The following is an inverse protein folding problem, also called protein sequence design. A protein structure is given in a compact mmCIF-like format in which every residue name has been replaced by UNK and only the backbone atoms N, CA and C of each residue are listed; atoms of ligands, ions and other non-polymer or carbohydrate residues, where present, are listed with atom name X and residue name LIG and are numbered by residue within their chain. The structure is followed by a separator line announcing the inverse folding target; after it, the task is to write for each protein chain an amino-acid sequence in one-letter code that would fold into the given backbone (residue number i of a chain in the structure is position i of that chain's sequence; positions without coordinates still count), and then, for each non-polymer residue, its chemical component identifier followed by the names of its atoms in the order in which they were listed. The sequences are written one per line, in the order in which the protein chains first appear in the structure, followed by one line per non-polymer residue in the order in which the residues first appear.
data_IF_644691439115
#
_entry.id   IF_644691439115
#
_cell.length_a   1.000
_cell.length_b   1.000
_cell.length_c   1.000
_cell.angle_alpha   90.00
_cell.angle_beta   90.00
_cell.angle_gamma   90.00
#
_symmetry.space_group_name_H-M   'P 1'
#
loop_
_entity.id
_entity.type
_entity.pdbx_description
1 polymer ?
#
# COMPACT_ATOMS: atom_id res chain seq x y z
N UNK A 1 -6.19 29.95 -2.95
CA UNK A 1 -5.41 28.88 -2.78
C UNK A 1 -4.04 29.23 -2.23
N UNK A 2 -3.70 28.73 -0.92
CA UNK A 2 -2.06 29.23 -0.24
C UNK A 2 -1.36 28.16 -0.94
N UNK A 3 0.32 28.92 -0.80
CA UNK A 3 1.23 28.47 -1.70
C UNK A 3 1.13 26.69 -1.42
N UNK A 4 1.41 26.28 -0.11
CA UNK A 4 1.03 24.76 0.03
C UNK A 4 -0.53 24.80 0.62
N UNK A 5 -0.91 23.64 -0.02
CA UNK A 5 -1.88 22.85 0.13
C UNK A 5 -2.20 21.41 0.81
N UNK A 6 -2.42 20.73 1.87
CA UNK A 6 -2.49 19.15 1.86
C UNK A 6 -3.74 18.70 1.05
N UNK A 7 -3.21 17.59 0.32
CA UNK A 7 -4.00 16.96 0.31
C UNK A 7 -4.15 15.25 1.06
N UNK A 8 -5.44 14.88 1.36
CA UNK A 8 -5.45 14.24 2.56
C UNK A 8 -5.83 12.69 1.29
N UNK A 9 -5.05 12.10 1.14
CA UNK A 9 -5.30 10.32 0.80
C UNK A 9 -6.08 9.49 0.93
N UNK A 10 -6.27 9.17 2.35
CA UNK A 10 -6.31 8.38 3.38
C UNK A 10 -8.12 7.20 2.95
N UNK A 11 -8.43 7.60 2.19
CA UNK A 11 -9.75 7.06 1.62
C UNK A 11 -9.45 6.63 0.35
N UNK A 12 -8.53 6.74 -0.73
CA UNK A 12 -7.67 6.14 -1.71
C UNK A 12 -6.66 5.46 -0.91
N UNK A 13 -5.62 6.09 -0.95
CA UNK A 13 -4.23 5.16 -0.71
C UNK A 13 -4.13 4.46 0.35
N UNK A 14 -4.80 4.95 1.46
CA UNK A 14 -5.38 3.96 2.61
C UNK A 14 -5.75 2.67 2.75
N UNK A 15 -7.08 2.98 1.38
CA UNK A 15 -8.14 1.93 0.79
C UNK A 15 -7.21 0.75 0.52
N UNK A 16 -6.05 0.51 0.40
CA UNK A 16 -5.10 -1.15 -0.29
C UNK A 16 -5.17 -1.28 0.95
N UNK A 17 -5.16 -1.00 1.83
CA UNK A 17 -5.26 -1.85 3.20
C UNK A 17 -6.30 -2.51 3.70
N UNK A 18 -7.70 -2.12 3.57
CA UNK A 18 -8.69 -2.41 3.98
C UNK A 18 -9.39 -2.88 2.91
N UNK A 19 -9.07 -3.02 1.39
CA UNK A 19 -10.11 -3.42 0.13
C UNK A 19 -10.65 -2.36 0.12
N UNK A 20 -10.47 -1.14 0.27
CA UNK A 20 -11.37 0.32 0.41
C UNK A 20 -12.66 -0.49 1.03
N UNK A 21 -12.83 -1.41 1.81
CA UNK A 21 -13.85 -1.40 2.79
C UNK A 21 -13.89 -0.48 4.04
N UNK A 22 -14.13 0.90 4.51
CA UNK A 22 -14.77 1.77 5.55
C UNK A 22 -16.11 1.33 5.95
N UNK A 23 -16.88 1.01 5.59
CA UNK A 23 -18.23 1.17 5.95
C UNK A 23 -19.20 2.36 5.47
N UNK A 24 -20.10 2.75 4.95
CA UNK A 24 -20.94 3.96 4.14
C UNK A 24 -21.02 4.76 5.02
N UNK A 25 -21.15 4.83 6.32
CA UNK A 25 -21.11 5.75 7.28
C UNK A 25 -19.69 6.45 7.97
N UNK A 26 -18.24 5.67 7.95
CA UNK A 26 -17.81 5.95 8.46
C UNK A 26 -16.96 6.89 7.17
N UNK A 27 -16.99 6.35 5.94
CA UNK A 27 -16.54 7.11 4.99
C UNK A 27 -16.85 8.60 4.56
N UNK A 28 -18.23 8.99 5.06
CA UNK A 28 -19.24 9.98 5.07
C UNK A 28 -18.63 11.01 6.33
N UNK A 29 -18.47 10.32 7.35
CA UNK A 29 -17.72 11.05 8.76
C UNK A 29 -16.53 11.15 8.81
N UNK A 30 -15.80 10.98 7.96
CA UNK A 30 -13.90 10.44 8.09
C UNK A 30 -14.01 12.12 6.62
N UNK A 31 -14.95 12.19 5.11
CA UNK A 31 -14.86 13.36 4.61
C UNK A 31 -14.82 14.76 5.48
N UNK A 32 -16.79 14.54 6.02
CA UNK A 32 -16.57 15.15 7.18
C UNK A 32 -16.10 15.79 8.11
N UNK A 33 -14.84 15.05 8.71
CA UNK A 33 -13.88 15.82 9.59
C UNK A 33 -13.04 16.28 9.04
N UNK A 34 -12.43 15.57 8.03
CA UNK A 34 -11.45 16.44 6.86
C UNK A 34 -11.46 17.69 6.58
N UNK A 35 -12.97 17.98 6.12
CA UNK A 35 -13.71 19.06 5.78
C UNK A 35 -13.92 20.10 7.10
N UNK A 36 -13.99 19.37 8.52
CA UNK A 36 -13.76 20.57 9.50
C UNK A 36 -12.83 20.97 9.90
N UNK A 37 -11.65 19.93 9.39
CA UNK A 37 -10.39 20.34 9.88
C UNK A 37 -9.52 21.22 8.67
N UNK A 38 -10.14 21.59 8.11
CA UNK A 38 -9.73 22.70 6.26
C UNK A 38 -8.97 21.90 6.11
N UNK A 39 -8.63 20.61 5.19
CA UNK A 39 -7.91 20.32 4.92
C UNK A 39 -8.17 20.61 3.54
N UNK A 40 -7.17 21.30 2.45
CA UNK A 40 -7.09 21.97 1.16
C UNK A 40 -7.86 21.23 0.56
N UNK A 41 -7.48 19.70 -0.10
CA UNK A 41 -7.61 18.65 -1.17
C UNK A 41 -8.39 17.29 -0.35
N UNK A 42 -9.20 16.94 -0.32
CA UNK A 42 -9.74 15.41 0.07
C UNK A 42 -9.90 14.71 -0.95
N UNK A 43 -9.40 13.77 -1.50
CA UNK A 43 -9.81 12.90 -1.96
C UNK A 43 -10.59 11.23 -1.77
N UNK A 44 -11.27 11.50 -2.31
CA UNK A 44 -12.78 10.65 -2.22
C UNK A 44 -12.61 9.56 -2.30
N UNK A 45 -11.72 8.63 -3.23
CA UNK A 45 -11.57 7.43 -3.43
C UNK A 45 -11.49 7.16 -5.06
N UNK A 46 -11.61 6.07 -5.36
CA UNK A 46 -11.31 5.91 -7.29
C UNK A 46 -12.65 5.79 -7.62
N UNK A 47 -12.30 6.49 -9.01
CA UNK A 47 -13.46 5.77 -9.80
C UNK A 47 -13.57 4.98 -10.83
N UNK A 48 -14.08 4.08 -10.42
CA UNK A 48 -13.79 2.51 -11.19
C UNK A 48 -15.10 1.91 -11.75
N UNK A 49 -15.25 1.84 -13.26
CA UNK A 49 -15.97 0.91 -13.77
C UNK A 49 -16.65 -0.10 -12.76
N UNK A 50 -18.02 -0.28 -12.95
CA UNK A 50 -18.77 -1.31 -12.30
C UNK A 50 -18.52 -1.69 -10.86
N UNK A 51 -18.08 -0.44 -10.22
CA UNK A 51 -18.29 -0.29 -8.82
C UNK A 51 -19.32 -0.26 -8.15
N UNK A 52 -20.07 -1.00 -6.89
CA UNK A 52 -21.44 -0.47 -6.96
C UNK A 52 -21.32 -0.95 -5.47
N UNK A 53 -20.53 -1.24 -4.27
CA UNK A 53 -20.52 -1.17 -2.80
C UNK A 53 -20.47 -0.22 -2.46
N UNK A 54 -21.86 0.39 -1.49
CA UNK A 54 -21.15 1.53 -0.94
C UNK A 54 -20.59 1.73 0.32
N UNK A 55 -20.38 1.30 0.54
CA UNK A 55 -18.89 0.41 2.35
C UNK A 55 -17.14 0.69 1.49
N UNK A 56 -18.04 1.09 0.48
CA UNK A 56 -15.90 0.93 -0.62
C UNK A 56 -15.97 2.30 -1.36
N UNK A 57 -14.69 2.70 -0.73
CA UNK A 57 -14.36 3.83 -1.52
C UNK A 57 -13.82 3.77 -2.31
N UNK A 58 -14.68 2.97 -3.62
CA UNK A 58 -14.67 2.91 -4.63
C UNK A 58 -15.95 3.06 -5.37
N UNK A 59 -16.13 4.27 -6.55
CA UNK A 59 -17.16 4.30 -7.23
C UNK A 59 -17.14 4.30 -8.53
N UNK A 60 -18.40 3.77 -9.30
CA UNK A 60 -19.10 3.59 -10.42
C UNK A 60 -19.18 4.98 -11.63
N UNK A 61 -19.72 6.26 -10.17
CA UNK A 61 -19.75 7.55 -10.62
C UNK A 61 -19.59 8.54 -10.45
N UNK A 62 -19.74 9.62 -10.76
CA UNK A 62 -19.37 10.70 -9.90
C UNK A 62 -20.70 11.36 -8.91
N UNK A 63 -21.60 11.00 -9.76
CA UNK A 63 -23.04 10.75 -8.35
C UNK A 63 -22.72 10.16 -7.53
N UNK A 64 -22.36 8.79 -7.44
CA UNK A 64 -22.01 7.99 -6.39
C UNK A 64 -21.16 8.60 -5.23
N UNK A 65 -19.89 9.22 -5.55
CA UNK A 65 -19.44 10.10 -5.04
C UNK A 65 -19.45 11.71 -4.42
N UNK A 66 -21.03 11.93 -5.24
CA UNK A 66 -21.78 13.18 -4.49
C UNK A 66 -22.62 12.94 -3.52
N UNK A 67 -23.43 11.56 -3.67
CA UNK A 67 -24.21 10.55 -2.37
C UNK A 67 -23.30 10.75 -0.84
N UNK A 68 -22.07 10.12 -1.14
CA UNK A 68 -21.07 9.94 -0.41
C UNK A 68 -20.26 11.61 0.55
N UNK A 69 -20.36 12.47 -0.24
CA UNK A 69 -19.42 13.81 0.32
C UNK A 69 -20.62 14.07 1.28
N UNK A 70 -21.84 14.50 0.30
CA UNK A 70 -23.27 14.65 1.05
C UNK A 70 -23.18 16.60 0.90
N UNK A 71 -22.91 17.03 2.02
CA UNK A 71 -22.77 19.02 1.95
C UNK A 71 -21.37 19.16 1.60
N UNK A 72 -20.71 19.53 1.01
CA UNK A 72 -19.89 19.74 0.16
C UNK A 72 -19.40 21.36 0.76
N UNK A 73 -18.14 21.25 1.46
CA UNK A 73 -17.76 22.96 1.50
C UNK A 73 -16.91 23.31 0.29
N UNK A 74 -18.15 24.26 -0.08
CA UNK A 74 -17.07 25.70 -1.17
C UNK A 74 -15.69 25.82 -1.64
N UNK A 75 -15.41 26.11 -0.23
CA UNK A 75 -13.69 26.28 0.10
C UNK A 75 -12.69 25.51 -0.70
N UNK A 76 -13.27 24.01 -0.35
CA UNK A 76 -12.34 22.92 -0.23
C UNK A 76 -12.30 22.18 -1.68
N UNK A 77 -11.39 21.85 -1.78
CA UNK A 77 -11.50 20.76 -3.35
C UNK A 77 -11.50 19.46 -3.00
N UNK A 78 -12.60 18.96 -3.86
CA UNK A 78 -12.96 17.23 -3.38
C UNK A 78 -12.10 16.86 -4.69
N UNK A 79 -11.57 15.50 -5.02
CA UNK A 79 -11.08 14.75 -5.85
C UNK A 79 -11.69 13.52 -6.14
N UNK A 80 -11.37 12.75 -6.81
CA UNK A 80 -11.51 11.74 -7.31
C UNK A 80 -10.27 10.68 -7.97
N UNK A 81 -9.56 9.53 -8.01
CA UNK A 81 -8.56 9.10 -8.52
C UNK A 81 -9.18 8.41 -10.30
N UNK A 82 -8.52 8.41 -10.78
CA UNK A 82 -8.81 7.51 -12.02
C UNK A 82 -7.61 6.95 -12.36
N UNK A 83 -7.31 5.21 -12.51
CA UNK A 83 -6.41 4.68 -12.70
C UNK A 83 -6.55 5.01 -14.72
N UNK A 84 -5.65 5.32 -15.71
CA UNK A 84 -5.74 5.04 -17.07
C UNK A 84 -6.50 3.39 -17.32
N UNK A 85 -7.19 3.27 -17.90
CA UNK A 85 -8.12 2.32 -18.31
C UNK A 85 -9.50 1.39 -17.57
N UNK A 86 -9.03 2.64 -15.96
CA UNK A 86 -10.07 1.68 -15.16
C UNK A 86 -11.18 2.23 -15.46
N UNK A 87 -11.98 3.56 -15.80
CA UNK A 87 -13.05 3.66 -16.31
C UNK A 87 -13.06 4.41 -17.90
N UNK A 88 -14.16 4.54 -18.47
CA UNK A 88 -14.25 5.22 -19.57
C UNK A 88 -14.34 6.77 -19.54
N UNK A 89 -14.18 7.56 -20.62
CA UNK A 89 -14.27 8.62 -20.38
C UNK A 89 -16.05 9.28 -20.39
N UNK A 90 -16.98 8.68 -21.05
CA UNK A 90 -18.11 7.90 -21.41
C UNK A 90 -19.12 8.10 -19.98
N UNK A 91 -18.57 7.27 -19.15
CA UNK A 91 -18.87 6.83 -17.63
C UNK A 91 -18.48 8.33 -16.79
N UNK A 92 -17.75 9.05 -17.16
CA UNK A 92 -17.50 10.40 -15.97
C UNK A 92 -18.64 11.42 -17.06
N UNK A 93 -19.21 12.14 -15.94
CA UNK A 93 -20.19 13.20 -16.17
C UNK A 93 -19.70 14.22 -16.17
N UNK A 94 -19.81 15.44 -16.67
CA UNK A 94 -19.33 16.79 -16.93
C UNK A 94 -19.50 16.78 -15.52
N UNK A 95 -18.58 17.84 -15.10
CA UNK A 95 -18.29 18.62 -13.76
C UNK A 95 -19.38 19.75 -13.59
N UNK A 96 -20.32 19.96 -12.73
CA UNK A 96 -21.08 20.38 -11.88
C UNK A 96 -20.95 21.36 -11.02
N UNK A 97 -19.83 21.06 -10.12
CA UNK A 97 -19.45 21.93 -9.12
C UNK A 97 -20.22 21.18 -7.66
N UNK A 98 -20.97 19.99 -7.93
CA UNK A 98 -21.96 19.63 -6.67
C UNK A 98 -20.82 18.08 -6.20
N UNK A 99 -20.34 17.67 -6.89
CA UNK A 99 -19.30 16.31 -6.79
C UNK A 99 -17.76 17.12 -6.10
N UNK A 100 -17.30 16.50 -6.92
CA UNK A 100 -15.85 16.29 -7.37
C UNK A 100 -15.40 17.68 -7.82
N UNK A 101 -14.34 17.88 -7.57
CA UNK A 101 -14.14 19.33 -8.35
C UNK A 101 -12.82 18.86 -9.65
N UNK A 102 -12.13 17.87 -8.77
CA UNK A 102 -11.12 17.39 -9.53
C UNK A 102 -11.14 15.88 -10.07
N UNK A 103 -10.30 15.24 -10.64
CA UNK A 103 -9.57 13.90 -10.88
C UNK A 103 -8.62 14.05 -11.19
N UNK A 104 -7.28 12.88 -10.40
CA UNK A 104 -6.35 12.60 -10.26
C UNK A 104 -6.24 11.73 -11.27
N UNK A 105 -5.61 12.10 -12.67
CA UNK A 105 -5.39 10.94 -13.60
C UNK A 105 -4.02 9.97 -12.92
N UNK A 106 -3.75 8.90 -12.75
CA UNK A 106 -2.74 8.22 -12.62
C UNK A 106 -2.67 7.20 -13.72
N UNK A 107 -1.49 7.16 -14.24
CA UNK A 107 -0.89 6.31 -15.68
C UNK A 107 0.93 5.63 -15.52
N UNK A 108 0.71 5.13 -16.15
CA UNK A 108 2.22 4.69 -16.55
C UNK A 108 2.88 5.19 -17.38
N UNK A 109 4.22 4.73 -17.64
CA UNK A 109 5.32 5.17 -19.17
C UNK A 109 4.29 5.10 -20.32
N UNK A 110 4.20 3.80 -20.42
CA UNK A 110 4.05 3.49 -21.68
C UNK A 110 1.86 3.97 -21.90
N UNK A 111 1.99 4.20 -20.80
CA UNK A 111 0.21 4.87 -21.27
C UNK A 111 0.45 6.00 -21.48
N UNK A 112 1.15 7.20 -21.36
CA UNK A 112 2.06 8.64 -21.63
C UNK A 112 0.24 9.30 -22.46
N UNK A 113 0.60 8.76 -24.10
CA UNK A 113 -0.25 9.13 -24.87
C UNK A 113 -1.82 9.08 -24.89
N UNK A 114 -2.16 7.67 -24.69
CA UNK A 114 -3.86 8.12 -24.40
C UNK A 114 -4.17 8.70 -22.78
N UNK A 115 -3.37 8.22 -21.95
CA UNK A 115 -3.68 9.45 -20.51
C UNK A 115 -3.80 11.11 -20.94
N UNK A 116 -2.59 11.26 -21.66
CA UNK A 116 -3.32 12.66 -22.23
C UNK A 116 -4.49 13.43 -23.04
N UNK A 117 -4.57 12.26 -24.10
CA UNK A 117 -6.00 12.20 -24.34
C UNK A 117 -7.17 12.15 -23.52
N UNK A 118 -7.41 11.26 -22.25
CA UNK A 118 -8.14 11.76 -21.77
C UNK A 118 -8.27 12.54 -20.56
N UNK A 119 -7.12 13.13 -20.34
CA UNK A 119 -6.31 14.30 -19.21
C UNK A 119 -7.41 15.29 -20.40
N UNK A 120 -7.16 16.18 -21.21
CA UNK A 120 -8.02 16.65 -22.40
C UNK A 120 -9.18 16.60 -21.68
N UNK A 121 -9.75 15.59 -22.60
CA UNK A 121 -11.61 15.20 -22.18
C UNK A 121 -11.64 15.52 -20.79
N UNK A 122 -11.13 15.13 -19.64
CA UNK A 122 -11.55 15.29 -18.31
C UNK A 122 -11.30 17.30 -18.02
N UNK A 123 -10.71 17.86 -18.69
CA UNK A 123 -10.45 19.42 -18.70
C UNK A 123 -11.57 19.71 -19.56
N UNK A 124 -11.53 19.54 -20.15
CA UNK A 124 -13.26 20.00 -21.45
C UNK A 124 -14.27 19.84 -20.61
N UNK A 125 -14.17 18.81 -20.01
CA UNK A 125 -15.77 18.40 -19.03
C UNK A 125 -15.54 18.94 -17.75
N UNK A 126 -14.77 20.05 -17.38
CA UNK A 126 -14.25 20.86 -16.45
C UNK A 126 -14.06 21.09 -15.18
N UNK A 127 -13.26 19.56 -15.33
CA UNK A 127 -12.42 19.05 -13.95
C UNK A 127 -10.83 19.83 -14.36
N UNK A 128 -11.00 19.86 -12.60
CA UNK A 128 -9.12 20.17 -12.52
C UNK A 128 -8.67 18.70 -12.56
N UNK A 129 -7.80 18.92 -13.43
CA UNK A 129 -6.61 17.45 -13.97
C UNK A 129 -5.51 17.35 -13.34
N UNK A 130 -4.88 16.42 -12.56
CA UNK A 130 -4.07 16.33 -11.83
C UNK A 130 -3.32 15.13 -11.90
N UNK A 131 -2.12 15.26 -13.12
CA UNK A 131 -1.11 14.08 -13.85
C UNK A 131 -0.59 13.59 -13.22
N UNK A 132 -0.42 12.12 -12.74
CA UNK A 132 0.41 11.35 -11.61
C UNK A 132 0.77 10.55 -12.41
N UNK A 133 2.27 10.52 -12.81
CA UNK A 133 2.43 9.81 -13.73
C UNK A 133 3.56 8.74 -12.38
N UNK A 134 2.80 7.41 -12.90
CA UNK A 134 3.52 6.39 -11.51
C UNK A 134 5.29 6.18 -11.77
N UNK A 135 5.84 5.95 -10.68
CA UNK A 135 7.42 5.83 -9.99
C UNK A 135 7.98 6.92 -10.72
N UNK A 136 8.14 7.99 -10.74
CA UNK A 136 9.03 9.50 -11.34
C UNK A 136 10.02 9.60 -10.93
N UNK A 137 10.75 8.97 -10.08
CA UNK A 137 12.70 8.14 -9.87
C UNK A 137 13.08 6.98 -10.87
N UNK A 138 12.04 6.43 -11.66
CA UNK A 138 12.14 5.50 -12.70
C UNK A 138 12.62 6.37 -14.32
N UNK A 139 11.95 7.96 -14.13
CA UNK A 139 12.29 8.28 -15.04
C UNK A 139 13.48 8.98 -15.70
N UNK A 140 14.20 8.74 -16.95
CA UNK A 140 15.44 9.34 -16.87
C UNK A 140 15.40 10.77 -17.16
N UNK A 141 15.94 12.01 -17.35
CA UNK A 141 15.77 13.66 -16.86
C UNK A 141 15.38 13.93 -18.36
N UNK A 142 15.90 12.78 -19.48
CA UNK A 142 15.53 13.34 -20.84
C UNK A 142 13.84 13.21 -21.21
N UNK A 143 13.55 11.67 -20.61
CA UNK A 143 12.20 11.50 -20.60
C UNK A 143 11.04 11.69 -19.60
N UNK A 144 11.47 12.89 -18.24
CA UNK A 144 10.89 13.83 -17.50
C UNK A 144 10.86 14.72 -18.64
N UNK A 145 11.95 15.65 -18.75
CA UNK A 145 11.83 16.85 -19.87
C UNK A 145 10.95 16.73 -20.72
N UNK A 146 10.59 15.51 -21.48
CA UNK A 146 9.72 15.30 -22.59
C UNK A 146 8.17 15.35 -22.01
N UNK A 147 7.65 14.61 -20.94
CA UNK A 147 6.51 14.62 -20.08
C UNK A 147 6.49 15.90 -20.06
N UNK A 148 7.41 16.75 -19.51
CA UNK A 148 6.69 18.08 -18.76
C UNK A 148 6.45 19.06 -20.08
N UNK A 149 7.29 18.82 -21.21
CA UNK A 149 6.76 19.73 -22.67
C UNK A 149 5.72 19.08 -22.85
N UNK A 150 4.65 18.06 -22.77
CA UNK A 150 3.70 17.64 -22.96
C UNK A 150 2.73 18.19 -21.53
N UNK A 151 2.83 17.90 -20.31
CA UNK A 151 2.34 19.15 -19.44
C UNK A 151 1.92 20.50 -19.70
N UNK A 152 3.17 21.00 -20.18
CA UNK A 152 3.10 22.51 -20.65
C UNK A 152 1.97 22.34 -21.63
N UNK A 153 2.15 21.62 -22.78
CA UNK A 153 1.17 21.74 -23.63
C UNK A 153 -0.89 21.24 -23.42
N UNK A 154 -0.60 20.48 -22.36
CA UNK A 154 -1.89 19.89 -21.89
C UNK A 154 -2.59 20.89 -21.02
N UNK A 155 -1.93 21.75 -20.10
CA UNK A 155 -2.00 22.60 -19.24
C UNK A 155 -3.19 21.85 -18.06
N UNK A 156 -2.71 21.16 -17.29
CA UNK A 156 -3.23 20.53 -16.32
C UNK A 156 -3.59 21.47 -14.92
N UNK A 157 -4.10 21.28 -14.09
CA UNK A 157 -4.12 22.12 -12.41
C UNK A 157 -2.97 21.77 -11.85
N UNK A 158 -2.18 20.25 -11.86
CA UNK A 158 -1.29 19.83 -11.04
C UNK A 158 -0.35 18.84 -11.71
N UNK A 159 0.68 18.39 -11.79
CA UNK A 159 1.98 18.16 -11.82
C UNK A 159 2.68 17.28 -11.04
N UNK A 160 2.32 15.42 -10.77
CA UNK A 160 2.93 15.37 -9.80
C UNK A 160 4.42 14.34 -9.40
N UNK A 161 5.32 14.25 -8.29
CA UNK A 161 6.34 13.99 -8.05
C UNK A 161 5.99 12.79 -7.25
N UNK A 162 5.93 11.39 -8.03
CA UNK A 162 5.61 10.60 -6.98
C UNK A 162 6.80 9.17 -6.77
N UNK A 163 6.72 9.06 -5.78
CA UNK A 163 7.67 8.37 -4.70
C UNK A 163 7.17 6.96 -4.63
N UNK A 164 6.91 6.01 -5.50
CA UNK A 164 5.72 4.95 -5.52
C UNK A 164 6.71 3.79 -4.75
N UNK A 165 7.74 4.02 -5.02
CA UNK A 165 8.84 3.23 -3.73
C UNK A 165 9.27 3.44 -2.78
N UNK A 166 8.52 4.21 -2.69
CA UNK A 166 9.14 4.94 -1.17
C UNK A 166 10.77 4.66 -1.21
N UNK A 167 11.62 5.47 -1.83
CA UNK A 167 12.84 5.21 -1.89
C UNK A 167 13.55 6.69 -2.75
N UNK A 168 13.10 7.85 -2.44
CA UNK A 168 13.23 9.61 -2.21
C UNK A 168 14.20 9.65 -1.51
N UNK A 169 15.12 9.96 -1.88
CA UNK A 169 16.04 10.56 -0.57
C UNK A 169 16.17 12.11 -1.21
N UNK A 170 16.69 13.12 -0.17
CA UNK A 170 16.45 14.30 -0.15
C UNK A 170 17.02 14.78 -1.51
N UNK A 171 18.05 14.43 -1.90
CA UNK A 171 18.94 15.24 -2.91
C UNK A 171 18.18 14.56 -4.49
N UNK A 172 17.39 13.05 -4.45
CA UNK A 172 16.77 13.02 -5.48
C UNK A 172 15.04 13.91 -5.61
N UNK A 173 14.94 14.36 -4.42
CA UNK A 173 13.49 14.75 -4.10
C UNK A 173 14.05 16.43 -4.99
N UNK A 174 15.27 17.23 -4.51
CA UNK A 174 15.52 18.57 -4.87
C UNK A 174 15.76 18.46 -6.07
N UNK A 175 16.35 17.40 -7.01
CA UNK A 175 17.00 17.69 -8.43
C UNK A 175 15.61 17.43 -9.05
N UNK A 176 14.78 16.70 -8.51
CA UNK A 176 13.45 16.58 -9.47
C UNK A 176 12.72 17.47 -9.26
N UNK A 177 12.63 18.07 -8.25
CA UNK A 177 11.69 19.40 -8.20
C UNK A 177 12.09 20.47 -8.49
N UNK A 178 13.91 20.60 -8.98
CA UNK A 178 14.20 21.66 -9.61
C UNK A 178 14.46 21.17 -10.92
N UNK A 179 14.43 20.41 -11.74
CA UNK A 179 14.08 19.71 -13.05
C UNK A 179 12.58 20.49 -13.58
N UNK A 180 11.46 19.88 -12.48
CA UNK A 180 10.57 20.38 -12.87
C UNK A 180 10.32 21.96 -12.79
N UNK A 181 10.60 22.17 -11.91
CA UNK A 181 10.62 23.65 -11.28
C UNK A 181 10.97 24.81 -12.35
N UNK A 182 11.94 24.28 -12.86
CA UNK A 182 12.20 24.95 -13.96
C UNK A 182 11.80 25.61 -15.37
N UNK A 183 11.30 24.16 -16.07
CA UNK A 183 11.17 23.57 -17.35
C UNK A 183 9.37 23.80 -17.00
N UNK A 184 8.57 23.39 -16.31
CA UNK A 184 7.20 23.24 -16.17
C UNK A 184 6.38 24.89 -16.07
N UNK A 185 5.13 25.44 -16.69
CA UNK A 185 4.49 26.56 -16.89
C UNK A 185 4.41 26.43 -15.33
N UNK A 186 4.02 27.74 -14.75
CA UNK A 186 4.38 28.53 -13.57
C UNK A 186 2.31 28.43 -13.17
N UNK A 187 1.83 28.53 -14.00
CA UNK A 187 0.25 28.46 -13.35
C UNK A 187 0.11 26.76 -12.82
N UNK A 188 0.81 25.85 -13.47
CA UNK A 188 0.75 24.37 -13.00
C UNK A 188 1.52 24.18 -11.58
N UNK A 189 0.30 23.28 -10.64
CA UNK A 189 1.10 23.84 -9.20
C UNK A 189 1.75 22.21 -9.58
N UNK A 190 2.94 21.87 -8.72
CA UNK A 190 3.32 20.78 -8.27
C UNK A 190 2.89 20.35 -6.62
N UNK A 191 2.46 18.88 -7.63
CA UNK A 191 2.51 17.95 -6.05
C UNK A 191 3.14 17.38 -5.99
N UNK A 192 3.38 16.69 -4.59
CA UNK A 192 4.38 15.73 -4.31
C UNK A 192 3.73 14.37 -2.94
N UNK A 193 3.68 13.13 -3.82
CA UNK A 193 3.06 11.70 -3.33
C UNK A 193 4.35 10.65 -3.00
N UNK A 194 4.31 10.66 -1.75
CA UNK A 194 5.79 9.36 -1.37
C UNK A 194 4.94 8.43 -0.52
N UNK A 195 5.37 7.41 -0.59
CA UNK A 195 5.40 5.93 0.50
C UNK A 195 6.45 6.66 1.20
N UNK A 196 6.11 6.10 2.33
CA UNK A 196 7.28 5.99 3.81
C UNK A 196 8.07 4.85 4.44
N UNK A 197 8.50 4.00 3.40
CA UNK A 197 9.25 2.73 3.20
C UNK A 197 10.39 3.41 3.93
N UNK A 198 11.25 4.30 3.46
CA UNK A 198 12.61 4.98 4.14
C UNK A 198 12.30 5.43 5.08
N UNK A 199 11.06 5.77 5.79
CA UNK A 199 10.59 6.94 6.48
C UNK A 199 11.41 8.48 6.32
N UNK A 200 11.42 8.50 5.58
CA UNK A 200 11.92 9.76 4.77
C UNK A 200 10.45 10.68 4.26
N UNK A 201 9.56 10.68 4.24
CA UNK A 201 8.25 11.14 3.59
C UNK A 201 8.10 12.45 4.15
N UNK A 202 7.98 12.57 5.71
CA UNK A 202 7.73 13.37 6.65
C UNK A 202 9.18 14.25 6.37
N UNK A 203 10.57 14.33 6.28
CA UNK A 203 11.51 14.85 6.06
C UNK A 203 11.50 15.72 4.49
N UNK A 204 11.47 14.59 3.48
CA UNK A 204 10.92 14.98 2.17
C UNK A 204 10.01 16.33 1.62
N UNK A 205 8.85 15.68 2.74
CA UNK A 205 7.69 17.38 2.80
C UNK A 205 8.56 18.63 3.17
N UNK A 206 9.18 18.56 4.20
CA UNK A 206 9.53 19.72 4.87
C UNK A 206 10.33 20.40 4.01
N UNK A 207 11.34 19.67 3.41
CA UNK A 207 12.66 20.07 2.26
C UNK A 207 11.67 21.17 1.31
N UNK A 208 10.29 20.38 0.86
CA UNK A 208 9.74 20.89 -0.17
C UNK A 208 8.81 22.42 0.48
N UNK A 209 8.67 21.87 1.16
CA UNK A 209 7.45 23.21 1.86
C UNK A 209 8.44 23.79 2.10
N UNK A 210 9.56 23.81 2.44
CA UNK A 210 10.93 25.53 2.36
C UNK A 210 11.59 25.45 1.34
N UNK A 211 11.47 25.15 0.48
CA UNK A 211 11.72 25.49 -0.63
C UNK A 211 11.36 27.45 -1.13
N UNK A 212 12.02 28.27 -1.84
CA UNK A 212 12.00 28.90 -2.02
C UNK A 212 11.49 29.32 -3.56
N UNK A 213 10.17 29.05 -3.59
CA UNK A 213 9.38 28.98 -5.11
C UNK A 213 8.12 29.83 -4.94
N UNK A 214 7.50 30.66 -5.72
CA UNK A 214 6.10 31.20 -5.64
C UNK A 214 5.21 30.03 -5.99
N UNK A 215 5.80 28.91 -6.65
CA UNK A 215 4.65 27.95 -7.14
C UNK A 215 4.01 27.65 -6.15
N UNK A 216 2.64 27.32 -6.56
CA UNK A 216 1.73 26.53 -5.47
C UNK A 216 2.09 24.74 -5.62
N UNK A 217 2.26 24.33 -4.16
CA UNK A 217 3.05 22.87 -4.18
C UNK A 217 1.58 22.73 -3.11
N UNK A 218 1.52 21.33 -3.15
CA UNK A 218 0.40 20.10 -3.38
C UNK A 218 1.48 18.58 -2.64
N UNK A 219 1.01 18.72 -1.10
CA UNK A 219 1.62 17.65 -0.34
C UNK A 219 0.69 16.72 -0.28
N UNK A 220 0.45 15.38 -0.51
CA UNK A 220 -0.17 14.36 -0.25
C UNK A 220 0.21 13.70 0.89
N UNK A 221 -0.89 13.53 1.77
CA UNK A 221 -0.69 12.68 3.37
C UNK A 221 -1.81 11.48 3.10
N UNK A 222 -2.01 11.30 4.10
CA UNK A 222 -2.97 10.49 4.64
C UNK A 222 -2.95 9.90 6.29
N UNK A 223 -3.98 10.30 6.79
CA UNK A 223 -4.38 10.19 8.02
C UNK A 223 -3.82 8.72 8.77
N UNK A 224 -2.69 8.85 9.87
CA UNK A 224 -1.95 7.72 10.57
C UNK A 224 -1.34 7.43 9.58
N UNK A 225 -0.37 8.14 8.46
CA UNK A 225 -0.12 7.10 7.24
C UNK A 225 -0.70 5.98 6.73
N UNK A 226 -1.71 5.81 7.05
CA UNK A 226 -2.65 4.29 6.26
C UNK A 226 -2.09 4.82 5.02
N UNK A 227 -1.83 3.40 4.46
CA UNK A 227 -1.32 2.90 2.47
C UNK A 227 -0.72 1.47 2.57
N UNK A 228 -0.63 1.92 1.60
CA UNK A 228 0.48 0.34 1.13
C UNK A 228 1.97 0.10 1.53
N UNK A 229 2.65 -0.80 2.22
CA UNK A 229 3.79 -1.22 2.47
C UNK A 229 3.91 -0.31 3.52
N UNK A 230 4.82 0.79 4.32
CA UNK A 230 5.20 1.14 5.12
C UNK A 230 4.36 2.48 4.92
N UNK A 231 3.09 2.36 4.41
CA UNK A 231 2.71 3.48 4.38
C UNK A 231 2.62 5.01 3.94
N UNK A 232 2.59 5.95 3.89
CA UNK A 232 2.07 7.44 3.24
C UNK A 232 3.16 8.55 4.42
N UNK A 233 2.77 9.42 4.45
CA UNK A 233 3.43 10.78 4.95
C UNK A 233 2.32 10.84 5.92
N UNK A 234 2.24 11.21 7.52
CA UNK A 234 0.97 11.20 8.07
C UNK A 234 0.61 12.25 8.15
N UNK A 235 -0.96 12.77 7.95
CA UNK A 235 -1.79 14.23 7.76
C UNK A 235 -1.46 14.84 9.13
N UNK A 236 -1.71 13.99 10.08
CA UNK A 236 -1.69 14.93 11.33
C UNK A 236 0.02 15.22 11.82
N UNK A 237 1.47 14.47 11.37
CA UNK A 237 2.59 15.56 11.30
C UNK A 237 2.36 16.88 10.60
N UNK A 238 2.05 16.54 9.22
CA UNK A 238 2.35 18.10 8.09
C UNK A 238 1.28 18.64 8.42
N UNK A 239 0.64 18.73 9.09
CA UNK A 239 -0.50 19.79 9.39
C UNK A 239 0.13 20.50 10.57
N UNK A 240 0.46 19.82 11.27
CA UNK A 240 1.10 19.99 13.01
C UNK A 240 2.24 21.14 12.39
N UNK A 241 2.81 20.46 11.36
CA UNK A 241 4.33 21.33 11.07
C UNK A 241 3.75 22.69 10.65
N UNK A 242 3.02 22.34 9.74
CA UNK A 242 2.34 23.65 9.16
C UNK A 242 2.15 24.61 9.77
N UNK A 243 0.58 24.12 11.05
CA UNK A 243 0.19 25.18 11.94
C UNK A 243 1.06 25.84 12.87
N UNK A 244 2.39 25.13 13.16
CA UNK A 244 3.86 25.30 14.16
C UNK A 244 4.96 26.29 13.09
N UNK A 245 5.06 26.43 11.70
CA UNK A 245 6.31 26.71 11.41
C UNK A 245 5.23 27.63 10.37
N UNK A 246 4.28 27.34 9.88
CA UNK A 246 3.80 28.19 8.72
C UNK A 246 2.69 28.95 8.99
N UNK A 247 2.07 29.24 9.94
CA UNK A 247 0.77 29.81 10.29
C UNK A 247 -0.76 28.76 10.62
N UNK A 248 -1.44 29.04 12.03
CA UNK A 248 -2.17 28.12 12.29
C UNK A 248 -3.60 27.83 10.74
N UNK A 249 -3.64 27.16 10.71
CA UNK A 249 -4.79 26.59 9.33
C UNK A 249 -5.48 25.25 9.81
N UNK A 250 -4.93 24.44 10.20
CA UNK A 250 -5.55 22.76 10.36
C UNK A 250 -6.20 22.77 11.41
N UNK A 251 -7.19 22.15 11.79
CA UNK A 251 -7.84 21.82 12.90
C UNK A 251 -7.53 20.38 12.98
N UNK A 252 -7.01 20.32 14.01
CA UNK A 252 -5.81 18.80 13.91
C UNK A 252 -6.33 17.91 15.38
N UNK A 253 -7.34 18.59 16.02
CA UNK A 253 -8.50 18.04 16.87
C UNK A 253 -9.25 17.11 16.17
N UNK A 254 -9.78 17.19 14.83
CA UNK A 254 -10.69 16.75 13.82
C UNK A 254 -10.11 15.58 13.47
N UNK A 255 -8.77 15.32 13.25
CA UNK A 255 -7.79 14.37 12.49
C UNK A 255 -7.68 13.64 13.53
N UNK A 256 -7.24 13.98 14.52
CA UNK A 256 -7.43 13.13 15.64
C UNK A 256 -8.27 12.21 16.47
N UNK A 257 -9.29 12.40 16.38
CA UNK A 257 -11.02 11.93 16.29
C UNK A 257 -11.19 11.10 15.14
N UNK A 258 -10.32 11.09 14.01
CA UNK A 258 -10.62 9.94 12.92
C UNK A 258 -9.81 9.41 13.40
N UNK A 259 -8.67 9.28 13.77
CA UNK A 259 -7.66 8.76 14.57
C UNK A 259 -8.52 7.08 15.07
N UNK A 260 -8.63 8.04 16.09
CA UNK A 260 -9.12 7.36 17.71
C UNK A 260 -10.33 6.28 17.20
N UNK A 261 -11.43 7.12 16.41
CA UNK A 261 -12.78 6.64 16.28
C UNK A 261 -12.23 5.19 15.20
N UNK A 262 -11.47 5.55 14.34
CA UNK A 262 -11.57 4.91 12.87
C UNK A 262 -10.47 3.86 12.05
N UNK A 263 -9.37 4.88 12.43
CA UNK A 263 -8.03 4.34 12.01
C UNK A 263 -7.06 3.27 12.97
N UNK A 264 -7.41 3.76 14.12
CA UNK A 264 -6.86 2.91 14.95
C UNK A 264 -7.15 1.61 15.32
N UNK A 265 -8.54 1.23 15.26
CA UNK A 265 -9.52 -0.18 15.01
C UNK A 265 -8.96 -0.86 13.88
N UNK A 266 -8.75 0.05 12.72
CA UNK A 266 -8.18 -0.55 11.49
C UNK A 266 -6.42 -1.00 11.91
N UNK A 267 -5.82 -0.28 12.08
CA UNK A 267 -4.45 -0.30 12.41
C UNK A 267 -4.13 -2.03 13.37
N UNK A 268 -5.42 -2.27 14.40
CA UNK A 268 -5.05 -3.42 14.96
C UNK A 268 -5.28 -4.71 14.42
N UNK A 269 -6.11 -4.44 13.02
CA UNK A 269 -6.75 -5.69 12.20
C UNK A 269 -5.70 -5.64 10.74
N UNK A 270 -5.19 -4.67 10.61
CA UNK A 270 -4.64 -4.68 9.11
C UNK A 270 -3.25 -4.11 9.75
N UNK A 271 -1.98 -4.67 8.86
CA UNK A 271 -1.12 -4.32 9.17
C UNK A 271 -0.11 -3.07 8.36
N UNK A 272 -0.06 -1.60 8.48
CA UNK A 272 0.96 -0.49 7.67
C UNK A 272 1.95 0.02 8.73
N UNK A 273 2.87 0.70 8.04
CA UNK A 273 3.85 1.25 9.29
C UNK A 273 5.18 0.56 8.59
N UNK A 274 6.01 0.85 9.74
CA UNK A 274 7.76 0.75 9.38
C UNK A 274 7.74 -0.57 9.35
N UNK A 275 8.30 -1.52 8.53
CA UNK A 275 8.97 -3.04 8.30
C UNK A 275 10.15 -3.30 7.97
N UNK A 276 11.22 -4.03 8.26
CA UNK A 276 12.10 -4.38 7.39
C UNK A 276 11.94 -4.95 6.68
N UNK A 277 10.89 -6.01 6.54
CA UNK A 277 10.74 -6.05 4.90
C UNK A 277 10.41 -5.31 3.24
N UNK A 278 9.51 -4.11 3.99
CA UNK A 278 9.48 -2.60 3.55
C UNK A 278 10.81 -2.04 3.11
N UNK A 279 11.56 -2.02 4.02
CA UNK A 279 13.23 -1.52 3.88
C UNK A 279 13.71 -2.15 2.50
N UNK A 280 13.90 -3.41 3.03
CA UNK A 280 14.65 -4.30 1.99
C UNK A 280 13.78 -4.17 0.53
N UNK A 281 12.19 -4.29 0.47
CA UNK A 281 12.08 -3.83 -0.89
C UNK A 281 12.39 -2.74 -1.33
N UNK A 282 12.34 -1.47 -0.85
CA UNK A 282 12.65 -0.26 -1.52
C UNK A 282 14.54 -0.26 -1.83
N UNK A 283 15.18 -0.51 -0.45
CA UNK A 283 16.61 -0.56 -1.00
C UNK A 283 17.13 -1.39 -2.51
N UNK A 284 16.14 -2.92 -2.59
CA UNK A 284 16.30 -3.67 -3.77
C UNK A 284 16.04 -3.08 -5.21
N UNK A 285 15.04 -1.88 -4.95
CA UNK A 285 14.10 -1.07 -6.27
C UNK A 285 13.06 -1.93 -6.26
N UNK A 286 12.06 -2.72 -5.29
CA UNK A 286 11.10 -3.71 -5.69
C UNK A 286 10.06 -2.74 -5.03
N UNK A 287 8.63 -3.23 -6.29
CA UNK A 287 7.19 -2.86 -5.91
C UNK A 287 6.98 -3.03 -4.12
N UNK A 288 6.51 -2.08 -3.42
CA UNK A 288 6.07 -2.76 -1.79
C UNK A 288 5.40 -4.19 -1.54
N UNK A 289 4.54 -4.42 -2.73
CA UNK A 289 3.79 -5.76 -2.42
C UNK A 289 4.05 -6.77 -2.73
N UNK A 290 5.56 -6.95 -3.36
CA UNK A 290 6.89 -7.82 -3.14
C UNK A 290 6.61 -8.60 -1.87
N UNK A 291 7.11 -7.54 -1.40
CA UNK A 291 7.39 -7.71 0.53
C UNK A 291 6.27 -7.85 1.20
N UNK A 292 4.95 -7.49 0.86
CA UNK A 292 3.72 -8.23 1.68
C UNK A 292 3.31 -9.12 1.07
N UNK A 293 3.56 -10.00 -0.19
CA UNK A 293 3.33 -10.91 -0.40
C UNK A 293 4.38 -11.55 0.20
N UNK A 294 5.68 -11.94 0.62
CA UNK A 294 6.17 -12.87 1.50
C UNK A 294 5.94 -12.58 2.89
N UNK A 295 5.35 -11.31 3.50
CA UNK A 295 5.22 -11.29 5.18
C UNK A 295 4.29 -12.33 4.95
N UNK A 296 3.34 -12.42 3.78
CA UNK A 296 1.88 -12.91 4.06
C UNK A 296 1.91 -14.26 4.27
N UNK A 297 3.33 -14.55 3.99
CA UNK A 297 3.63 -16.32 3.88
C UNK A 297 3.70 -16.86 5.30
N UNK A 298 4.15 -16.18 5.86
CA UNK A 298 4.59 -16.25 7.65
C UNK A 298 5.30 -17.47 7.46
N UNK A 299 6.38 -18.11 6.99
CA UNK A 299 7.19 -19.04 6.99
C UNK A 299 8.79 -18.54 6.91
N UNK A 300 8.83 -17.29 6.81
CA UNK A 300 10.25 -16.84 6.27
C UNK A 300 10.69 -15.56 7.36
N UNK A 301 12.24 -15.67 7.74
CA UNK A 301 12.57 -14.46 8.01
C UNK A 301 13.00 -13.61 7.18
N UNK A 302 13.57 -12.24 7.66
CA UNK A 302 14.44 -10.83 6.98
C UNK A 302 15.17 -11.08 5.90
N UNK A 303 15.78 -12.19 6.45
CA UNK A 303 17.38 -12.55 5.55
C UNK A 303 16.66 -13.60 4.17
N UNK A 304 15.47 -14.33 4.86
CA UNK A 304 15.13 -14.74 2.91
C UNK A 304 14.48 -14.15 2.20
N UNK A 305 13.71 -13.10 2.77
CA UNK A 305 13.11 -12.22 2.08
C UNK A 305 13.73 -10.95 1.50
N UNK A 306 14.94 -11.34 2.11
CA UNK A 306 15.70 -10.03 1.29
C UNK A 306 16.73 -10.82 0.14
N UNK A 307 17.30 -12.20 0.50
CA UNK A 307 17.36 -12.90 -0.76
C UNK A 307 16.43 -13.06 -1.85
N UNK A 308 15.66 -13.36 -1.51
CA UNK A 308 14.41 -13.32 -2.36
C UNK A 308 14.12 -12.40 -3.39
N UNK A 309 14.59 -10.83 -2.84
CA UNK A 309 13.65 -9.37 -3.51
C UNK A 309 14.95 -9.27 -4.07
N UNK A 310 16.92 -9.75 -3.88
CA UNK A 310 17.39 -9.24 -4.48
C UNK A 310 18.17 -10.28 -5.59
N UNK A 311 17.65 -11.22 -5.90
CA UNK A 311 17.31 -12.11 -6.84
C UNK A 311 16.48 -12.13 -7.99
N UNK A 312 15.08 -10.76 -7.94
CA UNK A 312 14.77 -10.50 -8.75
C UNK A 312 15.14 -9.82 -9.86
N UNK A 313 14.87 -10.23 -11.60
CA UNK A 313 15.02 -9.87 -12.09
C UNK A 313 14.98 -8.41 -12.19
N UNK A 314 15.75 -7.38 -12.56
CA UNK A 314 15.86 -6.18 -12.69
C UNK A 314 14.49 -5.43 -13.01
N UNK A 315 13.87 -5.59 -13.92
CA UNK A 315 13.13 -5.50 -15.21
C UNK A 315 11.27 -5.79 -14.69
N UNK A 316 11.53 -6.55 -13.62
CA UNK A 316 10.29 -7.11 -12.98
C UNK A 316 9.88 -6.18 -11.80
N UNK A 317 11.04 -5.92 -11.22
CA UNK A 317 11.27 -5.06 -9.67
C UNK A 317 9.98 -4.01 -9.56
N UNK A 318 9.94 -3.26 -10.33
CA UNK A 318 9.33 -1.62 -10.02
C UNK A 318 7.50 -2.29 -10.33
N UNK A 319 6.94 -3.27 -11.19
CA UNK A 319 5.86 -3.67 -11.14
C UNK A 319 5.51 -4.75 -10.70
N UNK A 320 4.86 -4.96 -10.05
CA UNK A 320 3.90 -6.56 -8.95
C UNK A 320 3.51 -7.52 -9.60
N UNK A 321 4.29 -8.27 -9.72
CA UNK A 321 3.46 -9.36 -10.44
C UNK A 321 3.61 -10.56 -9.47
N UNK A 322 1.80 -10.88 -9.15
CA UNK A 322 2.21 -11.98 -7.81
C UNK A 322 2.57 -13.38 -8.47
N UNK A 323 2.14 -13.59 -9.97
CA UNK A 323 2.47 -15.05 -10.59
C UNK A 323 4.14 -15.18 -10.32
N UNK A 324 5.14 -14.42 -10.34
CA UNK A 324 6.25 -14.38 -10.77
C UNK A 324 6.29 -14.22 -9.47
N UNK A 325 6.08 -13.62 -8.41
CA UNK A 325 6.82 -13.99 -7.03
C UNK A 325 6.62 -15.14 -5.85
N UNK A 326 5.67 -15.60 -6.47
CA UNK A 326 5.02 -17.19 -6.26
C UNK A 326 6.20 -17.94 -6.97
N UNK A 327 6.59 -17.87 -7.99
CA UNK A 327 7.90 -18.91 -8.48
C UNK A 327 9.01 -18.58 -7.74
N UNK A 328 9.24 -17.40 -7.32
CA UNK A 328 10.54 -17.04 -6.87
C UNK A 328 10.30 -17.54 -5.90
N UNK A 329 9.31 -17.70 -4.44
CA UNK A 329 8.96 -18.27 -3.34
C UNK A 329 9.25 -19.55 -3.42
N UNK A 330 8.57 -20.41 -4.38
CA UNK A 330 8.93 -21.64 -4.25
C UNK A 330 10.29 -22.03 -4.90
N UNK A 331 11.23 -21.41 -5.83
CA UNK A 331 12.30 -21.73 -5.85
C UNK A 331 13.52 -21.71 -4.62
N UNK A 332 13.06 -20.64 -4.10
CA UNK A 332 14.05 -20.36 -2.77
C UNK A 332 13.55 -21.38 -2.07
N UNK A 333 12.42 -21.84 -1.56
CA UNK A 333 11.87 -22.57 -0.63
C UNK A 333 12.34 -24.54 -1.22
N UNK A 334 12.27 -24.65 -2.33
CA UNK A 334 12.58 -25.73 -3.06
C UNK A 334 14.40 -26.03 -3.00
N UNK A 335 15.34 -24.84 -2.30
CA UNK A 335 17.09 -25.40 -2.42
C UNK A 335 17.36 -27.06 -1.89
N UNK A 336 17.81 -27.09 -3.01
CA UNK A 336 17.84 -28.83 -2.68
C UNK A 336 19.04 -28.85 -1.44
N UNK A 337 18.35 -29.57 -0.62
CA UNK A 337 19.28 -29.65 0.45
C UNK A 337 19.51 -31.12 0.60
N UNK A 338 21.21 -31.39 0.86
CA UNK A 338 21.44 -32.83 1.31
C UNK A 338 21.17 -34.10 2.29
N UNK A 339 19.32 -33.97 1.91
CA UNK A 339 19.16 -34.68 3.00
C UNK A 339 18.71 -36.18 2.91
N UNK A 340 19.68 -37.20 2.41
CA UNK A 340 19.55 -38.70 1.63
C UNK A 340 19.54 -39.23 2.87
N UNK A 341 20.50 -39.04 3.80
CA UNK A 341 20.99 -39.80 4.92
C UNK A 341 19.30 -39.30 6.12
N UNK A 342 18.77 -38.25 6.45
CA UNK A 342 17.80 -37.95 7.09
C UNK A 342 16.31 -38.76 6.37
N UNK A 343 16.67 -39.11 5.23
CA UNK A 343 15.23 -39.65 4.56
C UNK A 343 15.77 -41.38 4.97
N UNK A 344 16.53 -41.86 4.94
CA UNK A 344 16.91 -43.15 5.21
C UNK A 344 16.54 -43.14 6.17
N UNK A 345 17.07 -42.01 7.53
CA UNK A 345 16.72 -41.99 9.00
C UNK A 345 15.28 -42.94 9.19
N UNK A 346 14.71 -41.86 8.73
CA UNK A 346 12.57 -41.65 8.79
C UNK A 346 12.47 -42.97 7.84
N UNK A 347 12.64 -43.26 6.97
CA UNK A 347 11.92 -44.88 6.21
C UNK A 347 12.13 -45.77 6.97
N UNK A 348 13.65 -45.76 7.32
CA UNK A 348 13.72 -46.77 8.35
C UNK A 348 13.10 -46.68 9.80
N UNK A 349 12.77 -45.72 10.28
CA UNK A 349 11.34 -45.56 11.82
C UNK A 349 10.47 -45.73 11.26
N UNK A 350 9.64 -45.41 10.11
CA UNK A 350 8.05 -46.08 9.57
C UNK A 350 7.61 -47.23 8.67
N UNK A 351 9.19 -48.10 8.54
CA UNK A 351 8.91 -48.84 7.81
C UNK A 351 7.89 -50.41 8.54
N UNK A 352 7.40 -50.84 8.02
CA UNK A 352 6.12 -51.87 8.56
C UNK A 352 5.25 -51.13 9.47
N UNK A 353 5.21 -50.06 9.66
CA UNK A 353 4.15 -49.35 10.19
C UNK A 353 2.75 -48.19 9.33
N UNK A 354 1.71 -48.11 10.22
CA UNK A 354 0.86 -47.26 9.93
C UNK A 354 1.02 -45.83 10.18
N UNK A 355 1.36 -45.15 9.41
CA UNK A 355 1.40 -43.45 10.15
C UNK A 355 0.59 -42.74 10.15
N UNK A 356 0.26 -42.41 11.50
CA UNK A 356 -0.87 -41.15 11.95
C UNK A 356 -0.34 -39.84 11.74
N UNK A 357 -0.74 -38.82 11.11
CA UNK A 357 -0.26 -37.40 10.65
C UNK A 357 -1.05 -36.43 11.63
N UNK A 358 -0.83 -35.91 12.32
CA UNK A 358 -1.33 -35.08 13.13
C UNK A 358 -0.76 -33.46 13.24
N UNK A 359 -2.06 -32.82 12.25
CA UNK A 359 -2.15 -31.62 11.77
C UNK A 359 -2.96 -30.66 12.97
N UNK A 360 -2.29 -29.39 13.22
CA UNK A 360 -2.90 -28.72 13.98
C UNK A 360 -4.01 -27.84 13.38
N UNK A 361 -5.29 -28.11 13.70
CA UNK A 361 -7.09 -27.63 13.69
C UNK A 361 -7.77 -28.01 14.86
N UNK A 362 -9.03 -27.66 14.08
CA UNK A 362 -10.10 -27.34 15.76
C UNK A 362 -10.32 -28.82 15.75
N UNK A 363 -10.44 -29.61 14.96
CA UNK A 363 -10.88 -31.69 14.42
C UNK A 363 -9.99 -31.69 15.90
N UNK A 364 -8.43 -31.49 15.48
CA UNK A 364 -7.38 -31.99 16.66
C UNK A 364 -8.04 -32.27 18.02
N UNK A 365 -7.94 -31.33 18.25
CA UNK A 365 -8.73 -30.76 20.27
C UNK A 365 -9.54 -31.51 20.40
N UNK A 366 -10.87 -31.43 19.26
CA UNK A 366 -12.05 -31.77 19.28
C UNK A 366 -12.05 -33.89 19.73
N UNK A 367 -11.18 -34.21 19.14
CA UNK A 367 -10.70 -35.73 19.22
C UNK A 367 -9.66 -36.42 19.88
N UNK A 368 -8.90 -35.39 21.02
CA UNK A 368 -7.90 -36.26 21.47
C UNK A 368 -8.40 -37.04 22.12
N UNK A 369 -9.04 -37.22 23.16
CA UNK A 369 -9.40 -38.49 23.52
C UNK A 369 -9.12 -39.73 22.55
N UNK A 370 -10.13 -39.89 21.28
CA UNK A 370 -10.40 -41.18 20.46
C UNK A 370 -8.84 -40.91 19.96
N UNK A 371 -8.26 -40.29 19.70
CA UNK A 371 -7.18 -40.35 19.03
C UNK A 371 -6.26 -41.00 19.98
N UNK A 372 -6.07 -40.76 20.93
CA UNK A 372 -5.45 -41.53 22.63
C UNK A 372 -5.63 -42.65 22.56
N UNK A 373 -6.94 -43.02 22.18
CA UNK A 373 -7.75 -44.80 22.57
C UNK A 373 -7.17 -45.22 20.94
N UNK A 374 -6.90 -44.61 20.17
CA UNK A 374 -6.52 -45.47 19.01
C UNK A 374 -5.13 -45.71 18.81
N UNK A 375 -4.83 -44.62 19.67
CA UNK A 375 -2.79 -45.04 19.37
C UNK A 375 -2.48 -46.19 20.68
N UNK A 376 -3.52 -46.08 21.74
CA UNK A 376 -3.19 -47.03 22.51
C UNK A 376 -3.84 -48.92 22.13
N UNK A 377 -4.67 -48.48 21.53
CA UNK A 377 -4.97 -50.18 21.14
C UNK A 377 -4.56 -50.58 19.82
N UNK A 378 -3.37 -50.01 19.35
CA UNK A 378 -2.77 -50.24 17.99
C UNK A 378 -1.00 -49.59 18.11
N UNK A 379 -0.53 -51.05 18.19
CA UNK A 379 1.03 -50.91 18.55
C UNK A 379 2.05 -50.38 17.34
N UNK A 380 1.46 -50.71 16.02
CA UNK A 380 1.80 -50.52 14.98
C UNK A 380 1.72 -49.39 14.42
N UNK A 381 0.82 -48.19 14.96
CA UNK A 381 0.86 -46.49 14.35
C UNK A 381 2.72 -45.87 14.83
N UNK A 382 2.91 -45.12 13.99
CA UNK A 382 4.08 -44.16 14.16
C UNK A 382 3.34 -42.71 13.81
N UNK A 383 3.17 -41.76 15.20
CA UNK A 383 2.36 -40.85 15.00
C UNK A 383 3.31 -39.67 14.82
N UNK A 384 3.14 -38.82 13.62
CA UNK A 384 3.81 -37.87 13.74
C UNK A 384 3.04 -36.49 13.71
N UNK A 385 3.54 -35.42 14.56
CA UNK A 385 2.88 -34.32 14.47
C UNK A 385 3.27 -33.29 13.29
N UNK A 386 2.61 -32.06 12.89
CA UNK A 386 2.92 -31.15 11.62
C UNK A 386 2.99 -29.81 12.14
N UNK A 387 4.11 -29.80 12.23
CA UNK A 387 4.38 -28.09 12.77
C UNK A 387 3.98 -27.39 14.10
N UNK A 388 3.66 -28.47 14.59
CA UNK A 388 3.39 -28.00 16.49
C UNK A 388 3.97 -29.07 16.73
N UNK A 389 3.91 -28.74 18.45
CA UNK A 389 4.28 -30.12 19.44
C UNK A 389 3.28 -30.29 20.25
N UNK A 390 2.39 -31.57 20.09
CA UNK A 390 0.83 -31.46 21.00
C UNK A 390 1.47 -31.69 22.66
N UNK A 391 0.89 -31.69 23.53
CA UNK A 391 0.98 -31.48 24.89
C UNK A 391 0.02 -32.73 25.74
N UNK A 392 -1.00 -33.00 25.14
CA UNK A 392 -2.18 -33.75 25.42
C UNK A 392 -2.23 -35.20 24.10
N UNK A 393 -1.04 -35.69 23.53
CA UNK A 393 -1.09 -36.51 22.64
C UNK A 393 0.35 -36.80 22.12
N UNK A 394 0.94 -38.26 22.87
CA UNK A 394 1.80 -38.76 22.84
C UNK A 394 2.62 -38.88 21.07
N UNK A 395 3.68 -38.08 20.45
CA UNK A 395 4.18 -38.55 19.16
C UNK A 395 5.15 -39.08 19.33
N UNK A 396 5.94 -39.89 18.02
CA UNK A 396 7.10 -40.91 17.86
C UNK A 396 8.16 -39.49 17.35
N UNK A 397 7.12 -38.46 16.16
CA UNK A 397 8.19 -37.40 15.41
C UNK A 397 7.16 -36.25 15.63
N UNK A 398 8.16 -35.10 15.36
CA UNK A 398 7.78 -34.06 15.13
C UNK A 398 8.20 -33.43 13.79
N UNK A 399 7.42 -32.88 12.25
CA UNK A 399 7.73 -32.93 11.66
C UNK A 399 7.43 -31.22 11.39
N UNK A 400 8.81 -30.44 11.26
CA UNK A 400 8.48 -28.79 10.89
C UNK A 400 8.95 -28.43 9.91
N UNK A 401 8.11 -27.48 9.18
CA UNK A 401 8.10 -27.36 7.55
C UNK A 401 9.59 -26.03 7.71
N UNK A 402 9.44 -25.42 8.66
CA UNK A 402 10.76 -24.20 8.49
C UNK A 402 11.72 -23.72 9.54
N UNK A 403 12.86 -23.05 9.78
CA UNK A 403 13.62 -23.27 10.65
C UNK A 403 13.13 -21.97 11.56
N UNK A 404 11.59 -21.04 11.20
CA UNK A 404 11.34 -19.98 12.00
C UNK A 404 10.19 -20.79 13.08
N UNK A 405 9.45 -21.81 12.61
CA UNK A 405 8.68 -22.67 13.26
C UNK A 405 9.53 -23.55 14.27
N UNK A 406 10.45 -23.99 13.89
CA UNK A 406 11.36 -24.90 14.77
C UNK A 406 12.10 -23.48 16.11
N UNK A 407 12.54 -22.85 16.11
CA UNK A 407 12.94 -21.98 16.53
C UNK A 407 11.98 -21.26 17.56
N UNK A 408 10.88 -21.17 17.06
CA UNK A 408 9.75 -21.05 18.11
C UNK A 408 9.12 -22.15 18.96
N UNK A 409 9.39 -23.09 18.49
CA UNK A 409 9.37 -24.40 19.74
C UNK A 409 10.65 -25.26 20.04
N UNK A 410 11.66 -24.99 19.68
CA UNK A 410 13.51 -24.86 20.00
C UNK A 410 13.35 -25.41 21.83
N UNK A 411 12.52 -24.64 22.41
CA UNK A 411 12.83 -24.61 24.32
C UNK A 411 11.75 -25.74 24.56
N UNK A 412 10.51 -26.16 23.87
CA UNK A 412 10.01 -27.33 23.77
C UNK A 412 10.83 -28.91 23.48
N UNK A 413 11.64 -28.99 22.49
CA UNK A 413 11.94 -30.00 21.67
C UNK A 413 13.10 -30.45 22.65
N UNK A 414 13.47 -29.13 23.67
CA UNK A 414 14.96 -29.46 24.46
C UNK A 414 14.50 -29.75 25.59
N UNK A 415 12.99 -30.00 26.30
CA UNK A 415 13.08 -30.40 27.60
C UNK A 415 11.94 -32.32 27.32
#
# INVERSE_FOLDING_TARGET
MDRINILDCTLRDGGYVNDFNFGHVVLKDIVQKLSSASIDIIECGFLKSGAFDVNRSLFGSVEAVKKMIGNKNPNLLYVGMVQYGGISNEEIAICDGTSIDGIRLTFHEHEIAPAFVLGRQLIDKGYKVFMQPVGTMTYTDEALLKLITRINELKPFAFYLVDTLGTMYKNDLLRMFYLVDHNLNRNISVGFHSHNNLQLSFANAQELMQLNTPRRLIVDASIYGMGRGAGNLNTELVTQYINSNLGLKYDNLEILEIIDEYIRPLSMKYNWGYDAAYYIASVAGCHPNYASFLLNKQTLHVQDIHAILNNLEFEKRALFDKKYIGEEYIRYMNHHVEDEEAQNQIVNLINGKKVLLLAPGKSLRANTERINQLISEHDDYFVISVNFIPTDIVVDASFISNMKRFKSIQDIVEQ
#
